data_IF_618555771492
#
_entry.id   IF_618555771492
#
_cell.length_a   1.000
_cell.length_b   1.000
_cell.length_c   1.000
_cell.angle_alpha   90.00
_cell.angle_beta   90.00
_cell.angle_gamma   90.00
#
_symmetry.space_group_name_H-M   'P 1'
#
loop_
_entity.id
_entity.type
_entity.pdbx_description
1 polymer ?
#
# COMPACT_ATOMS: atom_id res chain seq x y z
N UNK A 1 -7.51 8.12 -21.97
CA UNK A 1 -7.78 7.16 -20.96
C UNK A 1 -7.75 7.32 -19.65
N UNK A 2 -6.16 7.42 -19.83
CA UNK A 2 -5.71 7.38 -18.58
C UNK A 2 -6.44 8.64 -17.40
N UNK A 3 -6.31 9.31 -18.17
CA UNK A 3 -6.67 10.61 -17.71
C UNK A 3 -7.68 10.92 -16.89
N UNK A 4 -8.95 10.57 -17.55
CA UNK A 4 -10.62 10.45 -17.16
C UNK A 4 -10.71 9.37 -16.30
N UNK A 5 -10.00 8.32 -15.92
CA UNK A 5 -9.99 6.81 -14.89
C UNK A 5 -9.42 7.71 -13.52
N UNK A 6 -8.52 8.35 -13.50
CA UNK A 6 -8.30 9.16 -12.30
C UNK A 6 -8.95 10.15 -11.86
N UNK A 7 -9.73 11.03 -12.49
CA UNK A 7 -10.56 11.81 -11.86
C UNK A 7 -11.86 11.51 -11.86
N UNK A 8 -12.61 10.17 -12.68
CA UNK A 8 -13.25 9.38 -11.39
C UNK A 8 -13.12 8.54 -10.66
N UNK A 9 -12.10 8.20 -10.26
CA UNK A 9 -11.95 7.88 -9.33
C UNK A 9 -11.56 8.62 -8.06
N UNK A 10 -10.59 9.86 -8.25
CA UNK A 10 -10.85 10.70 -7.13
C UNK A 10 -12.16 11.37 -6.96
N UNK A 11 -13.31 11.63 -7.41
CA UNK A 11 -14.56 11.59 -7.46
C UNK A 11 -15.34 10.48 -6.52
N UNK A 12 -15.09 9.32 -6.85
CA UNK A 12 -15.79 8.37 -6.11
C UNK A 12 -15.03 8.08 -4.54
N UNK A 13 -13.87 8.44 -4.32
CA UNK A 13 -12.93 8.58 -3.39
C UNK A 13 -13.56 9.62 -2.55
N UNK A 14 -14.17 10.67 -2.80
CA UNK A 14 -14.53 11.24 -2.24
C UNK A 14 -15.44 11.68 -1.70
N UNK A 15 -16.84 10.80 -2.63
CA UNK A 15 -18.07 10.40 -2.69
C UNK A 15 -17.97 9.50 -1.21
N UNK A 16 -17.12 8.64 -0.94
CA UNK A 16 -16.79 7.67 -0.16
C UNK A 16 -17.62 6.08 -0.72
N UNK A 17 -17.47 6.01 -1.87
CA UNK A 17 -17.95 4.94 -3.01
C UNK A 17 -16.85 4.14 -3.28
N UNK A 18 -15.95 4.21 -2.65
CA UNK A 18 -14.77 3.61 -2.65
C UNK A 18 -13.76 3.92 -1.67
N UNK A 19 -12.76 3.23 -1.05
CA UNK A 19 -11.67 3.29 -0.92
C UNK A 19 -9.90 3.10 -1.21
N UNK A 20 -9.02 3.51 -1.04
CA UNK A 20 -7.81 3.15 -1.78
C UNK A 20 -8.06 2.96 -3.40
N UNK A 21 -7.09 2.71 -4.11
CA UNK A 21 -6.76 2.56 -5.69
C UNK A 21 -7.59 1.27 -5.69
N UNK A 22 -9.03 1.48 -6.78
CA UNK A 22 -9.81 0.42 -7.17
C UNK A 22 -9.00 0.44 -8.97
N UNK A 23 -8.70 1.31 -9.40
CA UNK A 23 -7.95 1.25 -10.89
C UNK A 23 -6.82 0.07 -10.49
N UNK A 24 -6.26 0.17 -9.43
CA UNK A 24 -4.85 -0.79 -8.81
C UNK A 24 -5.45 -2.33 -9.01
N UNK A 25 -6.85 -2.59 -8.46
CA UNK A 25 -7.12 -3.97 -8.41
C UNK A 25 -8.19 -4.64 -9.80
N UNK A 26 -8.34 -3.83 -10.42
CA UNK A 26 -8.85 -4.16 -11.66
C UNK A 26 -7.28 -4.23 -12.71
N UNK A 27 -6.33 -3.84 -12.79
CA UNK A 27 -5.30 -3.84 -13.15
C UNK A 27 -4.72 -5.42 -12.93
N UNK A 28 -4.81 -5.48 -11.49
CA UNK A 28 -4.18 -6.49 -11.03
C UNK A 28 -5.12 -7.99 -11.45
N UNK A 29 -6.61 -7.53 -11.36
CA UNK A 29 -7.28 -8.60 -11.89
C UNK A 29 -6.89 -9.04 -13.23
N UNK A 30 -6.86 -8.15 -14.22
CA UNK A 30 -6.63 -8.45 -16.02
C UNK A 30 -4.88 -9.21 -16.17
N UNK A 31 -4.23 -8.46 -15.17
CA UNK A 31 -2.57 -8.80 -15.10
C UNK A 31 -2.29 -9.99 -14.44
N UNK A 32 -3.22 -10.95 -13.98
CA UNK A 32 -2.27 -12.20 -13.44
C UNK A 32 -3.29 -12.83 -14.40
N UNK A 33 -2.42 -14.16 -14.00
CA UNK A 33 -2.23 -15.31 -15.23
C UNK A 33 -3.82 -16.10 -14.38
N UNK A 34 -4.24 -17.21 -15.17
CA UNK A 34 -5.38 -17.86 -14.67
C UNK A 34 -4.74 -19.22 -13.18
N UNK A 35 -5.14 -19.46 -12.04
CA UNK A 35 -4.72 -19.93 -11.37
C UNK A 35 -3.91 -19.21 -10.46
N UNK A 36 -3.74 -17.91 -10.90
CA UNK A 36 -2.39 -17.20 -10.06
C UNK A 36 -3.37 -16.34 -8.56
N UNK A 37 -2.00 -15.78 -8.14
CA UNK A 37 -2.92 -14.82 -7.02
C UNK A 37 -2.76 -13.95 -6.59
N UNK A 38 -3.76 -12.78 -6.21
CA UNK A 38 -3.31 -11.39 -6.23
C UNK A 38 -3.39 -10.97 -4.74
N UNK A 39 -2.54 -10.44 -4.33
CA UNK A 39 -2.06 -10.09 -2.62
C UNK A 39 -2.45 -8.75 -2.53
N UNK A 40 -3.72 -8.30 -1.99
CA UNK A 40 -3.76 -6.54 -1.63
C UNK A 40 -2.91 -6.41 -0.38
N UNK A 41 -2.20 -5.07 -0.28
CA UNK A 41 -1.73 -4.88 0.25
C UNK A 41 -1.88 -3.20 0.25
N UNK A 42 -2.42 -2.75 1.65
CA UNK A 42 -2.99 -1.48 1.94
C UNK A 42 -4.29 -1.20 2.61
N UNK A 43 -5.05 -0.25 2.90
CA UNK A 43 -6.24 0.05 3.32
C UNK A 43 -6.98 0.08 2.79
N UNK A 44 -7.86 -0.91 2.02
CA UNK A 44 -9.05 -1.24 1.61
C UNK A 44 -10.32 -1.39 2.51
N UNK A 45 -10.60 -0.30 3.29
CA UNK A 45 -11.49 -0.71 4.47
C UNK A 45 -13.07 -0.42 4.09
N UNK A 46 -13.68 0.29 2.77
CA UNK A 46 -14.62 0.60 2.17
C UNK A 46 -15.60 -0.46 1.79
N UNK A 47 -16.54 -0.68 1.15
CA UNK A 47 -17.79 -0.99 0.29
C UNK A 47 -17.36 -0.88 -1.21
N UNK A 48 -17.16 -1.51 -2.13
CA UNK A 48 -16.55 -1.38 -3.76
C UNK A 48 -17.88 -1.99 -4.42
N UNK A 49 -18.70 -1.01 -4.80
CA UNK A 49 -19.47 -1.05 -6.18
C UNK A 49 -18.66 -1.56 -7.54
N UNK A 50 -18.95 -2.20 -8.53
CA UNK A 50 -18.67 -3.03 -9.29
C UNK A 50 -16.83 -3.62 -9.15
N UNK A 51 -17.48 -4.09 -8.36
CA UNK A 51 -15.95 -5.05 -7.89
C UNK A 51 -15.55 -5.77 -8.89
N UNK A 52 -14.50 -6.33 -9.48
CA UNK A 52 -14.24 -6.87 -10.57
C UNK A 52 -14.43 -8.55 -10.12
N UNK A 53 -15.38 -9.41 -9.39
CA UNK A 53 -15.53 -10.43 -9.03
C UNK A 53 -15.41 -11.58 -10.10
N UNK A 54 -15.83 -11.31 -11.11
CA UNK A 54 -16.30 -11.88 -12.77
C UNK A 54 -14.88 -12.68 -12.92
N UNK A 55 -13.65 -11.56 -12.57
CA UNK A 55 -12.68 -11.91 -13.52
C UNK A 55 -11.71 -12.58 -12.99
N UNK A 56 -11.85 -12.43 -11.36
CA UNK A 56 -11.14 -13.16 -10.20
C UNK A 56 -11.61 -14.50 -10.93
N UNK A 57 -13.10 -15.05 -10.69
CA UNK A 57 -13.85 -15.96 -10.42
C UNK A 57 -13.68 -17.03 -11.96
N UNK A 58 -13.63 -16.08 -13.04
CA UNK A 58 -13.38 -17.17 -14.32
C UNK A 58 -12.29 -17.91 -14.26
N UNK A 59 -11.42 -16.99 -14.04
CA UNK A 59 -9.52 -17.50 -14.01
C UNK A 59 -9.41 -18.24 -13.17
N UNK A 60 -9.88 -18.77 -11.93
CA UNK A 60 -9.54 -19.40 -10.69
C UNK A 60 -8.60 -18.98 -9.85
N UNK A 61 -8.91 -17.46 -9.45
CA UNK A 61 -7.66 -16.53 -9.37
C UNK A 61 -7.93 -16.34 -7.80
N UNK A 62 -6.97 -16.71 -7.06
CA UNK A 62 -6.68 -16.71 -5.53
C UNK A 62 -7.02 -14.81 -5.03
N UNK A 63 -7.33 -14.74 -4.15
CA UNK A 63 -7.37 -13.35 -3.25
C UNK A 63 -6.90 -13.20 -2.37
N UNK A 64 -6.02 -13.00 -1.98
CA UNK A 64 -5.04 -12.74 -0.53
C UNK A 64 -5.23 -11.34 -0.14
N UNK A 65 -5.45 -10.97 1.26
CA UNK A 65 -6.14 -10.09 1.61
C UNK A 65 -6.34 -9.78 3.27
N UNK A 66 -5.86 -8.65 3.39
CA UNK A 66 -6.03 -8.28 5.61
C UNK A 66 -5.12 -6.95 5.34
N UNK A 67 -5.55 -7.02 7.12
CA UNK A 67 -4.19 -6.26 8.03
C UNK A 67 -2.92 -6.60 8.12
N UNK A 68 -1.70 -6.09 8.28
CA UNK A 68 -0.54 -6.70 8.53
C UNK A 68 -0.89 -7.24 9.84
N UNK A 69 -0.67 -8.78 10.12
CA UNK A 69 -0.64 -9.46 11.34
C UNK A 69 0.89 -9.57 12.07
N UNK A 70 1.09 -8.08 12.49
CA UNK A 70 2.66 -7.76 12.54
C UNK A 70 3.46 -8.17 13.78
N UNK A 71 2.84 -8.63 14.75
CA UNK A 71 3.21 -9.23 15.81
C UNK A 71 3.41 -11.12 15.54
N UNK A 72 2.41 -11.09 14.74
CA UNK A 72 2.94 -13.09 14.31
C UNK A 72 4.54 -12.87 13.40
N UNK A 73 5.19 -12.16 12.92
CA UNK A 73 6.64 -11.35 11.63
C UNK A 73 7.34 -10.55 12.88
N UNK A 74 7.07 -10.65 14.04
CA UNK A 74 8.30 -9.57 14.62
C UNK A 74 9.40 -9.82 15.21
N UNK A 75 9.27 -11.11 15.31
CA UNK A 75 10.23 -12.41 15.93
C UNK A 75 11.13 -12.71 15.03
N UNK A 76 10.66 -12.93 13.75
CA UNK A 76 11.29 -13.73 13.00
C UNK A 76 11.89 -13.01 11.87
N UNK A 77 11.52 -11.61 12.06
CA UNK A 77 12.36 -10.21 10.96
C UNK A 77 13.73 -9.67 11.89
N UNK A 78 13.64 -9.77 13.67
CA UNK A 78 14.08 -9.33 14.10
C UNK A 78 15.73 -10.35 14.36
N UNK A 79 15.30 -11.68 14.46
CA UNK A 79 16.43 -12.61 14.03
C UNK A 79 16.90 -12.59 12.56
N UNK A 80 16.21 -12.16 11.41
CA UNK A 80 16.60 -11.93 10.03
C UNK A 80 17.78 -10.51 10.08
N UNK A 81 17.44 -9.82 10.73
CA UNK A 81 18.14 -8.25 11.40
C UNK A 81 19.55 -9.04 12.15
N UNK A 82 19.18 -9.52 13.12
CA UNK A 82 20.03 -9.97 13.77
C UNK A 82 21.21 -10.63 13.38
N UNK A 83 20.84 -11.50 12.35
CA UNK A 83 22.14 -12.37 11.12
C UNK A 83 22.51 -11.50 10.22
N UNK A 84 22.08 -10.04 10.25
CA UNK A 84 22.11 -9.57 8.83
C UNK A 84 22.22 -10.15 7.56
N UNK A 85 20.51 -10.27 7.32
CA UNK A 85 20.05 -11.20 6.18
C UNK A 85 19.70 -9.83 5.43
N UNK A 86 19.24 -8.79 6.25
CA UNK A 86 18.89 -7.89 4.98
C UNK A 86 19.21 -5.91 6.12
N UNK A 87 19.70 -5.02 5.59
CA UNK A 87 19.74 -3.78 6.52
C UNK A 87 18.65 -2.98 6.70
N UNK A 88 18.01 -2.92 7.58
CA UNK A 88 16.64 -2.32 8.35
C UNK A 88 16.49 -1.24 8.22
N UNK A 89 18.02 -0.31 8.07
CA UNK A 89 18.14 1.21 8.03
C UNK A 89 17.90 1.73 7.02
N UNK A 90 18.27 0.90 6.09
CA UNK A 90 18.28 1.70 4.59
C UNK A 90 16.91 2.09 3.92
N UNK A 91 15.79 1.83 4.22
CA UNK A 91 14.74 2.08 3.85
C UNK A 91 14.25 3.88 4.80
N UNK A 92 15.37 4.17 5.52
CA UNK A 92 15.07 5.52 6.25
C UNK A 92 15.88 6.62 5.28
N UNK A 93 15.03 7.52 4.61
CA UNK A 93 15.84 8.27 3.88
C UNK A 93 16.60 9.76 4.87
N UNK A 94 15.76 10.00 5.77
CA UNK A 94 15.92 11.02 6.81
C UNK A 94 15.78 11.21 8.04
N UNK A 95 16.36 12.15 8.68
CA UNK A 95 16.38 11.99 10.14
C UNK A 95 16.20 13.49 11.08
N UNK A 96 15.14 13.90 11.34
CA UNK A 96 14.88 15.26 12.18
C UNK A 96 14.75 14.89 13.70
N UNK A 97 14.86 16.40 14.27
CA UNK A 97 14.53 16.48 15.64
C UNK A 97 12.98 16.59 16.06
N UNK A 98 12.42 15.74 16.83
CA UNK A 98 11.22 15.53 17.31
C UNK A 98 10.13 17.13 17.18
N UNK A 99 10.97 18.06 17.47
CA UNK A 99 10.69 19.20 17.28
C UNK A 99 9.91 19.62 16.13
N UNK A 100 11.15 18.80 15.06
CA UNK A 100 9.95 19.30 13.36
C UNK A 100 9.54 18.32 13.13
N UNK A 101 8.66 17.64 13.92
CA UNK A 101 7.33 16.86 13.68
C UNK A 101 5.92 17.20 12.42
N UNK A 102 5.84 18.46 12.36
CA UNK A 102 4.92 19.13 11.54
C UNK A 102 5.44 19.69 10.68
N UNK A 103 6.95 19.73 10.42
CA UNK A 103 7.72 20.27 9.17
C UNK A 103 7.78 18.79 8.31
N UNK A 104 8.03 17.70 9.36
CA UNK A 104 8.89 16.23 8.73
C UNK A 104 7.61 15.46 8.14
N UNK A 105 5.87 15.87 8.63
CA UNK A 105 4.72 15.43 7.89
C UNK A 105 4.27 16.74 6.76
N UNK A 106 4.73 17.90 6.49
CA UNK A 106 4.89 18.66 5.79
C UNK A 106 5.37 17.77 4.60
N UNK A 107 6.72 18.39 4.77
CA UNK A 107 7.12 17.52 3.71
C UNK A 107 7.20 16.37 3.45
N UNK A 108 7.11 14.89 4.14
CA UNK A 108 6.38 13.55 3.38
C UNK A 108 4.95 13.97 2.43
N UNK A 109 4.29 14.75 2.76
CA UNK A 109 2.93 14.42 2.32
C UNK A 109 3.28 15.65 0.97
N UNK A 110 4.30 16.48 0.61
CA UNK A 110 3.95 17.21 -0.39
C UNK A 110 4.88 15.77 -1.30
N UNK A 111 5.30 15.03 -1.13
CA UNK A 111 5.79 13.58 -1.93
C UNK A 111 7.12 14.18 -2.86
N UNK A 112 8.13 15.02 -2.47
CA UNK A 112 9.17 15.75 -2.80
C UNK A 112 9.96 14.57 -3.20
N UNK A 113 10.68 14.56 -3.71
CA UNK A 113 11.54 13.51 -4.22
C UNK A 113 12.68 12.93 -3.67
N UNK A 114 12.64 11.50 -3.05
CA UNK A 114 13.22 11.05 -1.84
C UNK A 114 13.50 10.65 -0.46
N UNK A 115 11.50 11.73 -0.40
CA UNK A 115 11.42 11.51 0.90
C UNK A 115 10.29 9.85 1.15
N UNK A 116 11.04 8.85 1.45
CA UNK A 116 10.62 7.44 1.71
C UNK A 116 10.13 7.18 3.18
N UNK A 117 11.27 7.31 4.51
CA UNK A 117 11.10 7.18 5.22
C UNK A 117 11.97 8.72 6.47
N UNK A 118 11.20 9.17 7.03
CA UNK A 118 11.52 10.13 8.15
C UNK A 118 11.69 9.24 9.58
N UNK A 119 12.58 9.53 10.06
CA UNK A 119 12.96 9.09 12.03
C UNK A 119 12.89 10.49 12.69
N UNK A 120 12.15 10.34 13.19
CA UNK A 120 12.17 11.43 14.61
C UNK A 120 12.97 11.37 15.33
N UNK A 121 13.67 12.44 16.16
CA UNK A 121 15.02 11.55 17.19
C UNK A 121 14.44 12.58 18.30
N UNK A 122 14.27 12.24 19.62
CA UNK A 122 14.10 12.88 20.94
C UNK A 122 15.39 13.83 21.19
#
# INVERSE_FOLDING_TARGET
>A
MGFVVFEIETLETILKLQGGSKSAIEIASQAVRKGGTVSVVGVYGARYNNFPFGDFFSRNITLKMGQCPADSYIDTILDLIKKNKFDAIDIITHRMSLSDGEKAYKLFDQKLDNYIKIVLKP
#
